data_IF_068504436961
#
_entry.id   IF_068504436961
#
_cell.length_a   1.000
_cell.length_b   1.000
_cell.length_c   1.000
_cell.angle_alpha   90.00
_cell.angle_beta   90.00
_cell.angle_gamma   90.00
#
_symmetry.space_group_name_H-M   'P 1'
#
loop_
_entity.id
_entity.type
_entity.pdbx_description
1 polymer ?
#
# COMPACT_ATOMS: atom_id res chain seq x y z
N UNK A 1 -10.90 1.50 -2.13
CA UNK A 1 -9.57 2.26 -1.52
C UNK A 1 -9.34 3.36 -1.78
N UNK A 2 -9.17 4.12 -2.85
CA UNK A 2 -8.73 5.53 -2.79
C UNK A 2 -10.10 6.73 -2.42
N UNK A 3 -11.38 6.61 -2.54
CA UNK A 3 -12.36 7.47 -1.85
C UNK A 3 -11.73 7.93 -0.36
N UNK A 4 -11.76 6.19 0.22
CA UNK A 4 -11.18 6.45 1.85
C UNK A 4 -10.07 7.12 1.70
N UNK A 5 -9.25 7.16 1.11
CA UNK A 5 -7.41 8.03 1.28
C UNK A 5 -8.04 9.15 0.98
N UNK A 6 -8.67 9.71 0.27
CA UNK A 6 -9.47 11.20 0.04
C UNK A 6 -10.08 11.59 1.08
N UNK A 7 -11.25 10.75 1.62
CA UNK A 7 -12.15 10.79 2.64
C UNK A 7 -11.04 11.09 4.26
N UNK A 8 -10.02 10.92 4.00
CA UNK A 8 -9.46 10.81 5.10
C UNK A 8 -9.22 9.54 6.55
N UNK A 9 -10.16 8.56 5.23
CA UNK A 9 -10.36 7.25 6.43
C UNK A 9 -9.33 6.58 5.78
N UNK A 10 -8.80 5.96 5.01
CA UNK A 10 -7.35 5.08 5.20
C UNK A 10 -6.00 5.61 5.00
N UNK A 11 -5.73 5.93 6.14
CA UNK A 11 -4.05 6.47 6.39
C UNK A 11 -3.31 5.17 6.92
N UNK A 12 -2.99 4.34 6.90
CA UNK A 12 -2.39 2.74 6.88
C UNK A 12 -2.16 1.86 6.28
N UNK A 13 -1.82 1.01 5.91
CA UNK A 13 -1.55 -0.15 5.19
C UNK A 13 -0.62 -1.49 5.78
N UNK A 14 -0.93 -2.45 5.57
CA UNK A 14 -0.32 -3.75 6.21
C UNK A 14 0.32 -4.47 4.98
N UNK A 15 1.37 -4.86 5.14
CA UNK A 15 2.03 -5.65 3.84
C UNK A 15 2.61 -6.80 4.25
N UNK A 16 2.48 -7.97 3.82
CA UNK A 16 2.86 -9.32 4.51
C UNK A 16 4.46 -9.00 3.91
N UNK A 17 5.45 -9.37 5.07
CA UNK A 17 6.93 -8.98 4.90
C UNK A 17 7.15 -10.86 3.95
N UNK A 18 8.36 -10.57 3.01
CA UNK A 18 8.60 -11.67 2.41
C UNK A 18 10.03 -11.51 1.85
N UNK A 19 10.96 -12.82 2.54
CA UNK A 19 10.90 -14.11 2.40
C UNK A 19 10.14 -13.47 4.33
N UNK A 20 9.24 -14.40 5.36
CA UNK A 20 8.86 -14.26 6.97
C UNK A 20 9.85 -14.51 7.45
N UNK A 21 10.16 -13.60 8.53
CA UNK A 21 10.57 -13.34 9.45
C UNK A 21 10.70 -14.72 10.43
N UNK A 22 11.30 -15.31 10.95
CA UNK A 22 11.78 -15.94 12.43
C UNK A 22 12.25 -15.44 13.32
N UNK A 23 11.36 -15.34 14.88
CA UNK A 23 12.76 -14.69 16.02
C UNK A 23 13.25 -16.05 16.34
N UNK A 24 14.11 -15.96 16.89
CA UNK A 24 15.19 -16.68 17.56
C UNK A 24 15.66 -16.19 19.12
N UNK A 25 15.77 -16.59 19.83
CA UNK A 25 16.50 -16.29 20.97
C UNK A 25 16.58 -14.59 21.28
N UNK A 26 15.13 -14.22 21.02
CA UNK A 26 14.82 -12.64 20.86
C UNK A 26 15.07 -12.14 19.45
N UNK A 27 15.73 -12.65 18.90
CA UNK A 27 16.45 -12.08 17.71
C UNK A 27 15.11 -12.03 16.44
N UNK A 28 14.79 -11.30 16.14
CA UNK A 28 13.66 -11.30 14.57
C UNK A 28 14.89 -11.33 13.36
N UNK A 29 14.78 -12.32 12.77
CA UNK A 29 15.88 -12.40 11.32
C UNK A 29 15.05 -13.09 10.09
N UNK A 30 15.52 -12.40 8.83
CA UNK A 30 14.94 -12.53 7.68
C UNK A 30 15.92 -12.28 6.60
N UNK A 31 16.18 -12.75 5.01
CA UNK A 31 16.75 -12.84 4.24
C UNK A 31 16.61 -11.71 3.57
N UNK A 32 17.70 -11.21 3.27
CA UNK A 32 17.84 -10.35 2.39
C UNK A 32 16.91 -10.65 0.67
N UNK A 33 15.94 -10.09 0.16
CA UNK A 33 15.73 -10.10 -1.21
C UNK A 33 16.58 -10.55 -2.33
N UNK A 34 17.65 -9.54 -2.18
CA UNK A 34 18.62 -10.05 -3.45
C UNK A 34 19.81 -10.26 -3.22
N UNK A 35 20.56 -10.17 -1.65
CA UNK A 35 22.00 -10.77 -1.23
C UNK A 35 22.53 -11.53 -0.68
N UNK A 36 21.37 -12.64 -0.82
CA UNK A 36 21.94 -13.83 0.15
C UNK A 36 22.15 -13.41 1.54
N UNK A 37 22.41 -12.32 2.26
CA UNK A 37 22.65 -12.11 3.08
C UNK A 37 21.45 -12.17 4.30
N UNK A 38 21.48 -12.50 5.79
CA UNK A 38 20.57 -12.53 6.75
C UNK A 38 20.93 -11.00 7.51
N UNK A 39 19.71 -10.82 7.42
CA UNK A 39 19.60 -9.43 8.24
C UNK A 39 18.90 -10.33 10.10
N UNK A 40 19.23 -9.66 11.18
CA UNK A 40 18.86 -9.74 12.48
C UNK A 40 18.79 -8.70 12.81
N UNK A 41 17.25 -7.94 13.57
CA UNK A 41 16.45 -7.31 14.82
C UNK A 41 16.42 -7.45 16.13
N UNK A 42 17.55 -7.48 16.72
CA UNK A 42 17.34 -7.68 18.26
C UNK A 42 16.16 -6.80 18.68
N UNK A 43 15.01 -8.06 19.18
CA UNK A 43 14.04 -7.84 19.88
C UNK A 43 14.20 -6.60 21.24
N UNK A 44 15.11 -6.64 22.07
CA UNK A 44 15.43 -6.64 23.43
C UNK A 44 16.74 -5.36 23.59
N UNK A 45 16.61 -4.80 22.39
CA UNK A 45 17.70 -3.23 22.34
C UNK A 45 16.98 -2.22 21.72
N UNK A 46 16.52 -1.25 22.71
CA UNK A 46 15.79 0.03 21.85
C UNK A 46 15.94 0.75 20.69
N UNK A 47 17.14 0.58 19.94
CA UNK A 47 17.06 1.26 18.30
C UNK A 47 15.97 0.02 17.42
N UNK A 48 14.98 -0.63 18.11
CA UNK A 48 13.69 -1.44 17.12
C UNK A 48 14.06 -0.78 15.86
N UNK A 49 13.53 0.64 16.04
CA UNK A 49 12.66 1.33 14.84
C UNK A 49 13.81 1.42 13.49
N UNK A 50 15.09 1.98 13.78
CA UNK A 50 15.80 2.47 12.75
C UNK A 50 16.52 1.46 11.76
N UNK A 51 16.38 0.37 12.41
CA UNK A 51 17.20 -1.14 11.52
C UNK A 51 15.94 -1.48 10.49
N UNK A 52 14.44 -1.56 11.05
CA UNK A 52 13.81 -2.54 10.11
C UNK A 52 13.35 -0.89 9.03
N UNK A 53 13.34 -0.02 9.14
CA UNK A 53 13.23 1.04 8.11
C UNK A 53 13.98 1.26 7.04
N UNK A 54 15.45 0.67 7.12
CA UNK A 54 16.42 0.62 6.16
C UNK A 54 15.99 -0.74 5.14
N UNK A 55 14.80 -1.32 5.57
CA UNK A 55 14.69 -2.65 4.68
C UNK A 55 13.44 -2.54 4.59
N UNK A 56 12.39 -1.65 4.55
CA UNK A 56 11.24 -1.80 3.81
C UNK A 56 11.23 -1.25 2.48
N UNK A 57 10.74 -2.33 1.76
CA UNK A 57 10.73 -2.26 -0.14
C UNK A 57 9.58 -0.84 -0.56
N UNK A 58 9.07 -0.43 0.48
CA UNK A 58 8.26 0.49 0.00
C UNK A 58 8.72 2.57 0.19
N UNK A 59 10.17 2.19 1.51
CA UNK A 59 10.52 3.47 1.64
C UNK A 59 10.70 3.16 3.36
N UNK A 60 11.27 4.79 3.92
CA UNK A 60 11.41 5.03 5.11
C UNK A 60 10.47 6.23 5.39
N UNK A 61 10.99 6.61 6.57
CA UNK A 61 9.94 8.21 6.92
C UNK A 61 10.87 8.98 6.12
N UNK A 62 9.55 10.48 5.83
CA UNK A 62 9.86 11.29 4.69
C UNK A 62 9.75 10.51 3.49
N UNK A 63 10.12 9.42 2.97
CA UNK A 63 9.38 8.82 1.45
C UNK A 63 8.24 8.89 1.33
N UNK A 64 8.03 9.24 -0.63
CA UNK A 64 6.86 9.36 -0.93
C UNK A 64 6.30 8.92 -1.50
N UNK A 65 5.08 7.86 -1.37
CA UNK A 65 4.32 6.83 -2.01
C UNK A 65 3.30 7.20 -2.70
N UNK A 66 3.12 7.03 -4.23
CA UNK A 66 2.67 7.22 -5.23
C UNK A 66 1.50 6.05 -5.23
N UNK A 67 0.36 6.84 -5.73
CA UNK A 67 -1.16 5.65 -5.83
C UNK A 67 -1.55 5.57 -7.21
N UNK A 68 -1.38 4.00 -7.70
CA UNK A 68 -2.40 3.77 -8.68
C UNK A 68 -3.53 3.37 -8.43
N UNK A 69 -4.61 4.11 -9.43
CA UNK A 69 -6.18 3.83 -9.80
C UNK A 69 -6.24 3.54 -11.20
N UNK A 70 -7.36 3.41 -11.37
CA UNK A 70 -7.63 2.71 -12.50
C UNK A 70 -7.96 3.99 -12.86
N UNK A 71 -7.23 4.11 -15.06
CA UNK A 71 -7.03 5.41 -15.35
C UNK A 71 -7.26 5.20 -17.21
N UNK A 72 -7.58 6.10 -17.73
CA UNK A 72 -7.61 5.95 -19.12
C UNK A 72 -6.66 7.19 -19.86
N UNK A 73 -6.11 7.45 -20.50
CA UNK A 73 -5.63 8.13 -21.89
C UNK A 73 -6.13 8.67 -22.91
N UNK A 74 -6.05 9.19 -23.54
CA UNK A 74 -6.82 9.61 -25.08
C UNK A 74 -6.87 8.11 -26.00
N UNK A 75 -7.95 8.28 -26.42
CA UNK A 75 -8.05 7.02 -27.41
C UNK A 75 -7.50 7.45 -28.14
N UNK A 76 -6.36 8.23 -28.72
CA UNK A 76 -5.47 8.05 -29.76
C UNK A 76 -4.23 7.29 -29.25
N UNK A 77 -4.36 7.03 -28.12
CA UNK A 77 -3.21 5.98 -27.43
C UNK A 77 -3.71 4.87 -26.88
N UNK A 78 -5.12 4.15 -27.75
CA UNK A 78 -5.48 2.38 -27.18
C UNK A 78 -4.91 1.72 -27.55
N UNK A 79 -3.60 1.70 -28.25
CA UNK A 79 -3.28 0.98 -28.96
C UNK A 79 -1.66 1.05 -28.37
N UNK A 80 -1.48 1.80 -27.99
CA UNK A 80 -0.03 1.98 -26.88
C UNK A 80 0.07 1.21 -25.76
N UNK A 81 0.98 0.97 -25.53
CA UNK A 81 1.89 0.38 -23.94
C UNK A 81 1.31 1.33 -23.51
N UNK A 82 0.89 1.25 -22.06
CA UNK A 82 0.97 2.21 -20.86
C UNK A 82 2.22 2.78 -20.70
N UNK A 83 3.45 2.73 -20.88
CA UNK A 83 5.24 3.27 -21.34
C UNK A 83 5.46 3.93 -22.18
N UNK A 84 4.71 3.28 -23.62
CA UNK A 84 5.06 4.18 -24.79
C UNK A 84 3.85 5.14 -25.14
N UNK A 85 3.13 5.64 -24.07
CA UNK A 85 2.16 6.74 -24.50
C UNK A 85 2.79 8.09 -23.90
N UNK A 86 2.88 8.96 -24.43
CA UNK A 86 3.46 10.32 -24.11
C UNK A 86 3.45 11.20 -22.66
N UNK A 87 4.43 11.34 -22.29
CA UNK A 87 4.18 12.19 -21.03
C UNK A 87 3.40 13.52 -20.85
N UNK A 88 3.37 14.30 -22.03
CA UNK A 88 2.60 15.08 -21.58
C UNK A 88 1.42 14.45 -22.27
N UNK A 89 0.39 13.77 -21.98
CA UNK A 89 -0.68 13.30 -22.12
C UNK A 89 -1.17 13.33 -21.06
N UNK A 90 -3.10 13.70 -21.53
CA UNK A 90 -3.69 14.21 -20.34
C UNK A 90 -4.37 12.55 -20.00
N UNK A 91 -4.15 12.46 -18.57
CA UNK A 91 -5.15 11.19 -17.72
C UNK A 91 -6.05 11.51 -17.06
N UNK A 92 -6.75 10.46 -16.89
CA UNK A 92 -8.31 10.74 -16.14
C UNK A 92 -8.48 9.47 -15.48
N UNK A 93 -8.79 10.00 -14.30
CA UNK A 93 -8.87 8.73 -13.17
C UNK A 93 -10.57 8.65 -12.98
N UNK A 94 -10.87 7.05 -12.88
CA UNK A 94 -12.34 7.05 -13.07
C UNK A 94 -12.58 7.55 -11.58
N UNK A 95 -12.98 8.19 -10.85
CA UNK A 95 -13.59 8.60 -9.85
C UNK A 95 -15.08 8.84 -9.68
N UNK A 96 -15.68 7.52 -9.92
CA UNK A 96 -17.78 7.48 -9.77
C UNK A 96 -17.74 7.45 -11.48
N UNK A 97 -17.23 7.86 -12.67
CA UNK A 97 -17.90 7.60 -13.70
C UNK A 97 -17.07 8.57 -14.57
N UNK A 98 -17.64 8.43 -15.91
CA UNK A 98 -17.68 9.91 -17.12
C UNK A 98 -18.32 10.61 -17.24
N UNK A 99 -17.86 11.92 -17.03
CA UNK A 99 -18.49 12.82 -16.76
C UNK A 99 -18.74 13.69 -18.31
N UNK A 100 -19.59 14.74 -18.63
CA UNK A 100 -19.47 15.69 -19.80
C UNK A 100 -18.03 16.20 -20.03
N UNK A 101 -17.85 15.94 -21.24
CA UNK A 101 -16.33 16.56 -21.96
C UNK A 101 -15.09 15.29 -22.03
N UNK A 102 -15.86 14.43 -21.55
CA UNK A 102 -14.49 13.24 -22.01
C UNK A 102 -14.44 12.34 -22.94
N UNK A 103 -15.23 13.01 -23.81
CA UNK A 103 -15.00 12.72 -25.82
C UNK A 103 -13.92 11.89 -25.74
N UNK A 104 -12.76 12.42 -25.28
CA UNK A 104 -11.23 11.90 -25.61
C UNK A 104 -11.03 11.19 -25.15
N UNK A 105 -11.53 10.46 -23.88
CA UNK A 105 -11.17 9.19 -23.38
C UNK A 105 -10.88 8.32 -23.86
N UNK A 106 -10.26 7.21 -23.88
CA UNK A 106 -9.99 5.72 -24.42
C UNK A 106 -10.38 4.75 -23.43
N UNK A 107 -9.90 3.56 -24.00
CA UNK A 107 -10.37 2.51 -23.17
C UNK A 107 -9.15 2.75 -21.43
N UNK A 108 -10.63 1.86 -20.34
CA UNK A 108 -10.20 2.04 -19.18
C UNK A 108 -8.78 0.99 -18.80
N UNK A 109 -7.84 1.66 -18.19
CA UNK A 109 -6.46 0.62 -18.20
C UNK A 109 -6.63 0.22 -16.31
N UNK A 110 -6.22 -1.02 -16.16
CA UNK A 110 -5.90 -1.26 -15.16
C UNK A 110 -4.74 -0.31 -14.11
N UNK A 111 -5.04 -0.28 -13.08
CA UNK A 111 -3.84 0.31 -12.32
C UNK A 111 -2.62 -0.56 -11.97
N UNK A 112 -2.80 -1.24 -12.04
CA UNK A 112 -1.54 -2.38 -11.88
C UNK A 112 -0.28 -1.78 -13.03
N UNK A 113 -0.79 -1.10 -14.18
CA UNK A 113 -0.20 -0.23 -15.08
C UNK A 113 -0.03 0.87 -15.20
N UNK A 114 -0.49 1.51 -14.14
CA UNK A 114 -0.02 2.97 -14.23
C UNK A 114 0.92 3.84 -13.92
N UNK A 115 1.90 4.38 -14.77
CA UNK A 115 3.10 4.90 -15.22
C UNK A 115 3.30 5.68 -13.77
N UNK A 116 4.41 6.00 -13.10
CA UNK A 116 4.13 6.81 -11.94
C UNK A 116 4.35 7.95 -12.29
N UNK A 117 4.57 8.61 -13.40
CA UNK A 117 4.42 9.74 -13.88
C UNK A 117 3.18 10.50 -14.30
N UNK A 118 2.67 9.61 -13.76
CA UNK A 118 1.19 9.98 -14.16
C UNK A 118 0.40 9.98 -13.35
N UNK A 119 0.54 9.16 -11.64
CA UNK A 119 0.14 9.47 -10.55
C UNK A 119 -0.02 10.48 -9.95
N UNK A 120 -1.16 10.97 -9.69
CA UNK A 120 -1.40 12.48 -9.18
C UNK A 120 -2.13 12.27 -7.29
N UNK A 121 -1.49 11.43 -6.39
CA UNK A 121 -1.86 11.18 -5.44
C UNK A 121 -0.45 10.56 -5.11
N UNK A 122 -0.04 11.29 -4.34
CA UNK A 122 0.79 11.06 -3.32
C UNK A 122 1.01 10.92 -1.41
N UNK A 123 1.82 10.14 -0.92
CA UNK A 123 1.28 9.72 0.31
C UNK A 123 2.47 9.77 1.42
N UNK A 124 2.68 10.61 2.24
CA UNK A 124 4.20 10.56 2.81
C UNK A 124 3.97 9.93 4.05
N UNK A 125 5.27 8.99 3.98
CA UNK A 125 5.37 8.09 5.13
C UNK A 125 5.94 8.93 6.32
N UNK A 126 4.49 8.47 7.24
CA UNK A 126 5.18 9.21 8.52
C UNK A 126 5.80 8.22 9.61
N UNK A 127 5.57 6.76 9.33
CA UNK A 127 5.92 5.85 10.47
C UNK A 127 5.87 4.17 9.35
N UNK A 128 6.94 3.70 9.96
CA UNK A 128 7.19 2.28 9.26
C UNK A 128 7.28 1.70 10.74
N UNK A 129 6.66 0.64 10.60
CA UNK A 129 6.88 -0.62 11.75
C UNK A 129 6.79 -1.97 11.32
N UNK A 130 6.97 -3.12 12.24
CA UNK A 130 7.13 -4.09 11.77
C UNK A 130 6.16 -4.98 13.12
N UNK A 131 4.62 -5.60 12.74
CA UNK A 131 4.06 -6.22 13.67
C UNK A 131 3.25 -7.73 13.19
N UNK A 132 3.36 -8.46 14.12
CA UNK A 132 1.76 -9.46 13.52
C UNK A 132 0.76 -9.07 13.43
N UNK A 133 0.47 -9.45 12.18
CA UNK A 133 -0.91 -8.58 11.32
C UNK A 133 -1.97 -8.93 12.54
N UNK A 134 -2.22 -9.98 13.76
CA UNK A 134 -3.02 -9.97 15.08
C UNK A 134 -3.07 -9.26 15.80
N UNK A 135 -1.58 -8.78 16.21
CA UNK A 135 -1.66 -7.14 17.27
C UNK A 135 -2.26 -6.03 16.76
N UNK A 136 -2.84 -6.25 15.39
CA UNK A 136 -4.00 -4.61 15.05
C UNK A 136 -4.65 -4.24 16.07
N UNK A 137 -4.79 -2.65 16.02
CA UNK A 137 -5.71 -2.14 16.73
C UNK A 137 -7.22 -1.87 15.96
N UNK A 138 -8.32 -1.40 17.11
CA UNK A 138 -9.09 -1.26 16.43
C UNK A 138 -9.36 0.36 16.11
N UNK A 139 -8.07 1.19 15.96
CA UNK A 139 -7.65 2.42 15.58
C UNK A 139 -7.31 2.09 14.20
N UNK A 140 -6.50 1.44 13.89
CA UNK A 140 -5.32 0.64 13.26
C UNK A 140 -6.39 0.44 12.42
N UNK A 141 -7.42 -0.83 12.66
CA UNK A 141 -8.67 -1.51 11.31
C UNK A 141 -9.18 -0.35 10.92
N UNK A 142 -9.60 1.22 12.04
CA UNK A 142 -10.16 2.22 11.20
C UNK A 142 -9.09 2.92 9.57
N UNK A 143 -7.83 3.02 10.75
CA UNK A 143 -6.53 3.73 9.42
C UNK A 143 -6.32 2.88 8.02
N UNK A 144 -6.93 1.37 8.13
CA UNK A 144 -7.10 0.77 7.41
C UNK A 144 -8.18 0.87 6.25
N UNK A 145 -9.11 1.99 6.82
CA UNK A 145 -10.28 2.07 6.20
C UNK A 145 -11.24 0.72 6.29
N UNK A 146 -11.30 0.24 7.73
CA UNK A 146 -12.42 -0.60 8.13
C UNK A 146 -12.79 -0.14 8.62
N UNK A 147 -14.59 0.16 8.34
CA UNK A 147 -15.53 0.62 9.00
C UNK A 147 -16.51 -0.41 9.89
N UNK A 148 -16.29 -0.27 11.38
CA UNK A 148 -17.29 -1.05 11.74
C UNK A 148 -18.57 -0.78 11.53
N UNK A 149 -18.82 -1.94 10.79
CA UNK A 149 -20.39 -1.78 10.65
C UNK A 149 -21.49 -2.73 12.25
N UNK A 150 -21.84 -3.71 11.60
CA UNK A 150 -22.80 -4.32 12.80
C UNK A 150 -21.61 -5.36 13.70
N UNK A 151 -20.51 -4.91 13.42
CA UNK A 151 -19.40 -5.33 14.36
C UNK A 151 -18.03 -4.41 14.39
N UNK A 152 -17.04 -4.94 14.94
CA UNK A 152 -15.60 -4.32 15.21
C UNK A 152 -14.92 -3.98 13.77
N UNK A 153 -13.83 -3.11 13.50
CA UNK A 153 -13.18 -2.47 12.86
C UNK A 153 -11.94 -3.93 12.62
N UNK A 154 -11.53 -4.36 13.87
CA UNK A 154 -10.87 -5.44 13.67
C UNK A 154 -11.54 -6.83 12.71
N UNK A 155 -12.56 -6.85 12.80
CA UNK A 155 -12.95 -8.22 12.47
C UNK A 155 -13.56 -7.71 11.11
N UNK A 156 -13.73 -6.57 10.64
CA UNK A 156 -14.05 -6.47 9.03
C UNK A 156 -12.38 -6.19 8.63
N UNK A 157 -11.61 -6.01 9.13
CA UNK A 157 -10.34 -6.35 8.81
C UNK A 157 -9.82 -7.35 8.67
N UNK A 158 -9.68 -8.68 9.57
CA UNK A 158 -9.61 -9.95 9.36
C UNK A 158 -10.24 -10.59 8.62
N UNK A 159 -11.45 -10.31 7.90
CA UNK A 159 -12.30 -10.60 6.71
C UNK A 159 -11.59 -10.05 5.19
N UNK A 160 -11.34 -8.81 5.57
CA UNK A 160 -10.73 -7.61 4.17
C UNK A 160 -9.10 -8.68 4.12
N UNK A 161 -8.30 -9.02 4.82
CA UNK A 161 -7.14 -9.35 5.55
C UNK A 161 -6.61 -10.73 4.37
N UNK A 162 -7.91 -11.97 4.96
CA UNK A 162 -8.47 -13.11 4.41
C UNK A 162 -8.75 -13.40 2.96
N UNK A 163 -9.21 -12.65 2.94
CA UNK A 163 -9.53 -12.21 0.95
C UNK A 163 -8.79 -11.79 0.02
N UNK A 164 -7.84 -11.26 0.37
CA UNK A 164 -6.32 -10.69 0.06
C UNK A 164 -4.90 -11.50 -0.41
N UNK A 165 -5.17 -12.08 1.22
CA UNK A 165 -3.85 -13.02 1.26
C UNK A 165 -3.84 -14.64 1.62
N UNK A 166 -4.96 -15.06 2.22
CA UNK A 166 -5.29 -16.82 3.06
C UNK A 166 -4.76 -17.48 1.36
N UNK A 167 -4.91 -17.13 0.02
CA UNK A 167 -4.67 -17.55 -1.04
C UNK A 167 -3.51 -17.49 -1.48
N UNK A 168 -2.51 -16.91 -0.87
CA UNK A 168 -1.20 -16.90 -0.67
C UNK A 168 -0.25 -17.58 0.35
N UNK A 169 -1.10 -17.90 1.40
CA UNK A 169 -0.52 -18.79 2.86
C UNK A 169 -0.26 -18.00 3.56
N UNK A 170 -0.86 -16.74 3.58
CA UNK A 170 -0.69 -15.80 4.25
C UNK A 170 -2.26 -15.24 5.02
N UNK A 171 -2.89 -16.17 5.81
CA UNK A 171 -4.26 -15.96 6.07
C UNK A 171 -3.88 -15.43 7.56
N UNK A 172 -5.51 -14.91 8.00
CA UNK A 172 -5.21 -14.41 9.53
C UNK A 172 -4.84 -15.43 10.74
N UNK A 173 -5.13 -16.74 10.55
CA UNK A 173 -4.78 -17.49 11.73
C UNK A 173 -3.59 -17.98 11.47
N UNK A 174 -2.76 -17.77 10.30
CA UNK A 174 -1.01 -17.72 10.13
C UNK A 174 -0.22 -16.67 10.78
N UNK A 175 -1.10 -15.72 11.35
CA UNK A 175 -0.77 -14.34 12.02
C UNK A 175 0.68 -14.55 11.15
N UNK A 176 0.99 -13.83 9.99
CA UNK A 176 2.18 -13.39 9.61
C UNK A 176 2.71 -11.92 9.89
N UNK A 177 3.92 -11.79 9.84
CA UNK A 177 4.72 -10.58 9.93
C UNK A 177 4.29 -9.70 8.90
N UNK A 178 4.03 -8.45 8.94
CA UNK A 178 3.77 -7.60 8.07
C UNK A 178 4.63 -6.16 8.57
N UNK A 179 5.07 -5.53 7.15
CA UNK A 179 5.19 -4.24 7.02
C UNK A 179 3.91 -3.04 7.87
N UNK A 180 3.72 -2.13 8.51
CA UNK A 180 2.59 -1.31 9.09
C UNK A 180 3.48 -0.08 8.25
N UNK A 181 2.86 0.42 7.01
CA UNK A 181 3.28 2.24 7.37
C UNK A 181 1.90 3.10 7.29
N UNK A 182 2.24 3.95 7.84
CA UNK A 182 1.24 4.96 7.96
C UNK A 182 1.82 6.44 7.31
N UNK A 183 0.78 7.24 6.63
CA UNK A 183 0.24 8.34 5.89
C UNK A 183 -0.85 9.06 6.33
N UNK A 184 -0.45 10.34 7.68
CA UNK A 184 -1.77 10.64 7.85
C UNK A 184 -2.26 11.96 7.01
N UNK A 185 -1.24 12.21 5.94
CA UNK A 185 -1.81 13.05 4.67
C UNK A 185 -1.73 12.78 2.98
N UNK A 186 -2.34 12.69 2.59
CA UNK A 186 -1.67 13.05 1.31
C UNK A 186 -1.82 14.29 0.55
N UNK A 187 -0.68 14.38 -0.48
CA UNK A 187 -1.31 15.72 -1.39
C UNK A 187 -1.71 15.01 -2.85
N UNK A 188 -1.76 15.93 -3.62
CA UNK A 188 -2.31 16.10 -4.90
C UNK A 188 -1.34 16.84 -5.51
N UNK A 189 -0.54 16.28 -6.74
CA UNK A 189 0.46 16.93 -7.58
C UNK A 189 -0.97 17.06 -8.49
N UNK A 190 -0.80 18.39 -9.12
CA UNK A 190 -1.82 19.38 -9.94
C UNK A 190 -3.14 19.96 -9.37
N UNK A 191 -3.05 20.63 -9.35
CA UNK A 191 -3.67 21.70 -9.46
C UNK A 191 -2.44 22.77 -10.42
#
# INVERSE_FOLDING_TARGET
MIPKILDGIKTQTRRVIKPQPHIERGVMRWQKPHKGGMHGIDLNMDDHADLAIMFCPYGKVGDRLWVRETWAADKLYDSLKPRDIPDISRVCYFRGGIGEGWDWVGKTRSSMFLPHRFSNLTLEITEVRVERVQEITEADAKAEGCIAGAGTAKYSFMILWDSLNAKRGYGWEVNPFVWVIDWPKYSTENT
#
